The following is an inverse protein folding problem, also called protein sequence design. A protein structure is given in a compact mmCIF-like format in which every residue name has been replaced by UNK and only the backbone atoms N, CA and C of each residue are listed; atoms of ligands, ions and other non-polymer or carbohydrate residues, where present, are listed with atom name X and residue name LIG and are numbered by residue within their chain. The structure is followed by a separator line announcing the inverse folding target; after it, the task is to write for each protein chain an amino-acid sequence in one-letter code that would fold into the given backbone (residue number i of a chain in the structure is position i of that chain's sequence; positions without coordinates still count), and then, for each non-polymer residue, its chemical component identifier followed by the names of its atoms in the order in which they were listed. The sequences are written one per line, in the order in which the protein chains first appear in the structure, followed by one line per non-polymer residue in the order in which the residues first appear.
data_IF_319035239747
#
_entry.id   IF_319035239747
#
_cell.length_a   1.000
_cell.length_b   1.000
_cell.length_c   1.000
_cell.angle_alpha   90.00
_cell.angle_beta   90.00
_cell.angle_gamma   90.00
#
_symmetry.space_group_name_H-M   'P 1'
#
loop_
_entity.id
_entity.type
_entity.pdbx_description
1 polymer ?
#
# COMPACT_ATOMS: atom_id res chain seq x y z
N UNK A 1 4.78 -19.32 -3.10
CA UNK A 1 5.16 -18.22 -2.33
C UNK A 1 4.17 -17.38 -2.33
N UNK A 2 3.80 -16.70 -0.82
CA UNK A 2 2.77 -15.68 -1.17
C UNK A 2 2.96 -14.29 -1.23
N UNK A 3 2.53 -13.76 -1.69
CA UNK A 3 2.58 -11.83 -2.27
C UNK A 3 1.81 -11.07 -1.55
N UNK A 4 1.89 -9.84 -1.05
CA UNK A 4 1.32 -9.20 0.08
C UNK A 4 1.05 -7.86 -0.93
N UNK A 5 -0.07 -7.55 -0.92
CA UNK A 5 -0.89 -6.70 -1.91
C UNK A 5 -1.88 -5.98 -1.28
N UNK A 6 -0.99 -4.74 0.05
CA UNK A 6 -1.88 -3.88 0.55
C UNK A 6 -3.01 -3.01 -0.55
N UNK A 7 -4.07 -2.64 -0.06
CA UNK A 7 -5.17 -2.03 -1.08
C UNK A 7 -5.16 -0.63 -0.46
N UNK A 8 -4.48 0.43 -1.76
CA UNK A 8 -4.54 1.98 -1.15
C UNK A 8 -6.05 2.32 -0.56
N UNK A 9 -6.76 1.83 -1.40
CA UNK A 9 -8.04 2.24 -1.23
C UNK A 9 -8.12 2.50 0.57
N UNK A 10 -7.40 1.68 1.39
CA UNK A 10 -7.39 2.14 2.83
C UNK A 10 -6.27 3.28 3.50
N UNK A 11 -5.80 3.29 2.65
CA UNK A 11 -4.81 4.28 3.04
C UNK A 11 -5.69 5.75 3.73
N UNK A 12 -4.22 6.36 3.84
CA UNK A 12 -4.71 8.11 3.96
C UNK A 12 -4.41 9.12 3.05
N UNK A 13 -5.51 9.00 2.72
CA UNK A 13 -5.20 10.23 0.94
C UNK A 13 -4.65 11.37 1.31
N UNK A 14 -5.35 11.54 2.64
CA UNK A 14 -4.45 13.01 3.00
C UNK A 14 -2.88 13.00 3.13
N UNK A 15 -1.84 12.10 3.27
CA UNK A 15 -0.65 11.69 3.10
C UNK A 15 -0.49 10.68 2.64
N UNK A 16 -0.16 9.76 1.30
CA UNK A 16 0.15 9.01 1.25
C UNK A 16 1.42 8.77 1.35
N UNK A 17 2.51 9.61 1.59
CA UNK A 17 3.76 9.15 1.39
C UNK A 17 4.01 8.68 2.80
N UNK A 18 3.39 8.87 3.39
CA UNK A 18 3.80 8.12 5.21
C UNK A 18 3.53 6.61 4.71
N UNK A 19 1.95 6.30 4.47
CA UNK A 19 1.79 5.21 4.41
C UNK A 19 2.77 4.22 3.47
N UNK A 20 2.84 4.60 2.51
CA UNK A 20 3.63 4.23 1.51
C UNK A 20 4.80 3.60 2.15
N UNK A 21 5.66 4.62 3.09
CA UNK A 21 7.12 4.35 3.16
C UNK A 21 7.09 3.22 4.49
N UNK A 22 6.05 3.38 4.83
CA UNK A 22 5.42 1.87 6.13
C UNK A 22 5.78 0.37 5.51
N UNK A 23 5.06 0.70 4.05
CA UNK A 23 4.95 -1.00 3.16
C UNK A 23 5.77 -0.79 2.70
N UNK A 24 6.83 -0.03 2.14
CA UNK A 24 7.91 0.09 1.78
C UNK A 24 9.34 -0.61 2.63
N UNK A 25 9.49 -0.10 3.91
CA UNK A 25 9.99 -0.51 4.86
C UNK A 25 9.38 -2.27 5.36
N UNK A 26 8.73 -2.24 5.20
CA UNK A 26 7.75 -4.08 6.18
C UNK A 26 7.26 -4.95 5.33
N UNK A 27 7.86 -4.45 3.48
CA UNK A 27 7.83 -5.88 2.56
C UNK A 27 6.73 -5.77 2.16
N UNK A 28 5.92 -4.77 1.54
CA UNK A 28 4.99 -5.25 0.79
C UNK A 28 5.48 -5.54 -1.04
N UNK A 29 4.90 -6.04 -1.21
CA UNK A 29 5.02 -6.82 -2.61
C UNK A 29 4.41 -6.28 -3.75
N UNK A 30 3.44 -5.52 -3.81
CA UNK A 30 2.33 -5.11 -4.46
C UNK A 30 1.36 -4.22 -3.51
N UNK A 31 1.29 -2.71 -4.88
CA UNK A 31 0.20 -1.81 -4.57
C UNK A 31 -1.38 -2.66 -5.10
N UNK A 32 -1.92 -2.99 -3.98
CA UNK A 32 -3.45 -2.79 -4.76
C UNK A 32 -4.50 -1.66 -4.90
N UNK A 33 -4.67 -1.04 -6.60
CA UNK A 33 -5.18 -0.43 -6.62
C UNK A 33 -6.65 -0.13 -7.19
N UNK A 34 -7.72 0.40 -6.60
CA UNK A 34 -8.98 -0.06 -6.49
C UNK A 34 -9.04 1.19 -7.53
N UNK A 35 -9.91 0.94 -8.93
CA UNK A 35 -10.41 2.26 -10.02
C UNK A 35 -12.11 1.97 -10.20
N UNK A 36 -12.73 2.81 -9.92
CA UNK A 36 -13.70 3.68 -9.85
C UNK A 36 -14.19 3.90 -11.26
#
# INVERSE_FOLDING_TARGET
MKLLAPSLLSANFANLEKDIKILEENGADILHLDVM
#
